data_IF_235667208590
#
_entry.id   IF_235667208590
#
_cell.length_a   1.000
_cell.length_b   1.000
_cell.length_c   1.000
_cell.angle_alpha   90.00
_cell.angle_beta   90.00
_cell.angle_gamma   90.00
#
_symmetry.space_group_name_H-M   'P 1'
#
loop_
_entity.id
_entity.type
_entity.pdbx_description
1 polymer ?
#
# COMPACT_ATOMS: atom_id res chain seq x y z
N UNK A 1 -1.29 -27.25 0.80
CA UNK A 1 -0.36 -26.30 0.29
C UNK A 1 -0.81 -24.99 1.52
N UNK A 2 0.70 -24.89 2.19
CA UNK A 2 0.63 -23.97 3.09
C UNK A 2 0.97 -22.33 2.84
N UNK A 3 -0.07 -21.38 3.17
CA UNK A 3 0.14 -20.57 2.73
C UNK A 3 1.80 -20.04 3.29
N UNK A 4 2.21 -19.16 2.30
CA UNK A 4 3.90 -18.57 2.26
C UNK A 4 3.43 -17.39 2.29
N UNK A 5 4.34 -16.67 3.38
CA UNK A 5 4.42 -15.42 3.55
C UNK A 5 5.31 -14.78 3.76
N UNK A 6 5.55 -13.72 3.24
CA UNK A 6 7.58 -13.68 2.81
C UNK A 6 7.20 -11.76 2.91
N UNK A 7 8.12 -11.38 3.33
CA UNK A 7 8.64 -10.16 3.73
C UNK A 7 9.28 -9.33 2.45
N UNK A 8 8.33 -8.74 1.78
CA UNK A 8 9.50 -7.88 0.58
C UNK A 8 10.23 -6.63 1.37
N UNK A 9 9.77 -5.95 2.22
CA UNK A 9 10.32 -5.01 2.32
C UNK A 9 9.78 -4.44 4.02
N UNK A 10 10.47 -3.68 4.85
CA UNK A 10 9.88 -3.11 5.95
C UNK A 10 10.73 -1.98 6.40
N UNK A 11 10.46 -0.77 6.61
CA UNK A 11 10.76 0.54 6.89
C UNK A 11 9.55 1.25 7.89
N UNK A 12 10.52 2.39 8.20
CA UNK A 12 9.97 3.02 9.12
C UNK A 12 10.47 4.89 8.82
N UNK A 13 9.54 5.51 8.83
CA UNK A 13 10.35 7.00 9.14
C UNK A 13 9.89 7.65 10.41
N UNK A 14 10.89 8.12 11.13
CA UNK A 14 11.30 8.45 12.49
C UNK A 14 10.84 9.85 12.15
N UNK A 15 9.86 10.23 13.05
CA UNK A 15 9.19 12.18 13.26
C UNK A 15 10.38 12.51 14.29
N UNK A 16 11.36 13.28 14.13
CA UNK A 16 11.89 14.17 15.12
C UNK A 16 11.55 15.15 16.00
N UNK A 17 10.21 15.72 16.33
CA UNK A 17 9.45 16.30 16.84
C UNK A 17 9.31 15.58 18.21
N UNK A 18 8.45 14.42 17.73
CA UNK A 18 7.99 13.58 19.77
C UNK A 18 8.94 12.19 19.34
N UNK A 19 10.06 11.89 18.69
CA UNK A 19 10.65 10.96 18.43
C UNK A 19 9.47 9.03 18.10
N UNK A 20 8.60 9.25 17.60
CA UNK A 20 7.04 8.72 17.51
C UNK A 20 8.08 7.83 15.68
N UNK A 21 7.76 6.92 15.25
CA UNK A 21 7.70 6.35 14.17
C UNK A 21 6.84 5.67 13.36
N UNK A 22 6.66 6.22 11.97
CA UNK A 22 5.63 5.62 11.29
C UNK A 22 6.16 4.53 10.41
N UNK A 23 5.38 3.14 11.01
CA UNK A 23 6.40 1.57 10.06
C UNK A 23 5.26 1.66 9.21
N UNK A 24 6.26 0.72 8.21
CA UNK A 24 5.16 0.15 7.39
C UNK A 24 5.72 -1.70 7.36
N UNK A 25 5.31 -2.50 7.03
CA UNK A 25 5.83 -3.76 6.43
C UNK A 25 5.14 -4.13 5.20
N UNK A 26 5.56 -4.64 4.39
CA UNK A 26 5.16 -5.20 3.40
C UNK A 26 5.37 -6.54 3.09
N UNK A 27 4.62 -7.17 2.71
CA UNK A 27 4.33 -8.85 3.08
C UNK A 27 4.12 -9.33 1.60
N UNK A 28 4.54 -10.19 0.50
CA UNK A 28 3.82 -10.58 -0.16
C UNK A 28 2.85 -12.17 0.45
N UNK A 29 1.69 -12.66 0.13
CA UNK A 29 1.33 -13.72 0.31
C UNK A 29 1.03 -14.84 -0.85
N UNK A 30 1.25 -15.76 -0.48
CA UNK A 30 0.79 -16.62 -1.92
C UNK A 30 -0.85 -17.16 -2.10
N UNK A 31 -1.18 -17.08 -0.61
CA UNK A 31 -2.86 -17.07 -0.54
C UNK A 31 -3.17 -16.05 -0.11
N UNK A 32 -4.08 -14.77 -0.27
CA UNK A 32 -4.69 -13.79 0.33
C UNK A 32 -6.17 -13.74 -0.16
N UNK A 33 -7.08 -13.04 0.98
CA UNK A 33 -7.80 -12.68 0.68
C UNK A 33 -9.03 -14.19 0.59
N UNK A 34 -10.34 -13.70 0.17
CA UNK A 34 -11.48 -14.43 -0.44
C UNK A 34 -11.56 -15.69 -1.20
N UNK A 35 -10.42 -15.15 -2.05
CA UNK A 35 -10.25 -16.36 -3.59
C UNK A 35 -9.26 -17.31 -3.27
N UNK A 36 -8.34 -16.44 -2.02
CA UNK A 36 -6.96 -17.65 -1.61
C UNK A 36 -5.73 -17.36 -3.17
N UNK A 37 -5.54 -16.03 -3.77
CA UNK A 37 -4.80 -15.91 -4.92
C UNK A 37 -3.86 -14.97 -4.20
N UNK A 38 -2.33 -15.20 -5.28
CA UNK A 38 -0.87 -14.39 -4.81
C UNK A 38 -1.51 -13.00 -4.39
N UNK A 39 -1.06 -12.88 -3.46
CA UNK A 39 -1.45 -10.91 -3.59
C UNK A 39 -0.41 -9.76 -2.29
N UNK A 40 -0.29 -9.06 -2.79
CA UNK A 40 0.63 -8.19 -1.67
C UNK A 40 -0.29 -7.78 0.01
N UNK A 41 0.52 -7.72 0.72
CA UNK A 41 -0.69 -7.12 2.14
C UNK A 41 0.79 -5.92 2.73
N UNK A 42 0.12 -4.97 2.99
CA UNK A 42 0.62 -3.55 3.40
C UNK A 42 -0.03 -3.45 5.09
N UNK A 43 0.77 -3.22 6.12
CA UNK A 43 0.65 -3.27 7.17
C UNK A 43 1.25 -1.50 7.77
N UNK A 44 0.36 -0.90 7.72
CA UNK A 44 1.08 0.59 8.61
C UNK A 44 -0.35 0.99 9.73
N UNK A 45 -0.01 1.43 10.80
CA UNK A 45 -0.62 2.14 11.57
C UNK A 45 -1.68 1.23 12.50
N UNK A 46 -1.72 0.42 12.39
CA UNK A 46 -2.82 -0.65 12.57
C UNK A 46 -4.12 -0.89 11.76
N UNK A 47 -3.65 -0.55 10.46
CA UNK A 47 -4.12 -0.53 9.37
C UNK A 47 -3.38 -1.88 8.04
N UNK A 48 -4.83 -2.89 7.72
CA UNK A 48 -4.22 -3.87 6.92
C UNK A 48 -4.42 -3.90 5.60
N UNK A 49 -3.72 -3.70 4.66
CA UNK A 49 -5.01 -3.11 2.78
C UNK A 49 -3.89 -4.50 2.29
N UNK A 50 -5.10 -5.09 1.46
CA UNK A 50 -4.52 -6.13 0.60
C UNK A 50 -5.28 -5.51 -0.72
N UNK A 51 -4.12 -5.73 -1.11
CA UNK A 51 -3.76 -5.87 -2.92
C UNK A 51 -3.72 -7.36 -3.47
N UNK A 52 -5.26 -7.68 -3.28
CA UNK A 52 -5.69 -8.92 -4.06
C UNK A 52 -6.45 -8.60 -4.90
N UNK A 53 -6.37 -9.47 -6.37
CA UNK A 53 -6.51 -9.30 -7.69
C UNK A 53 -8.13 -9.18 -7.75
N UNK A 54 -9.09 -9.23 -7.28
CA UNK A 54 -10.97 -8.87 -7.31
C UNK A 54 -11.22 -7.54 -6.96
N UNK A 55 -10.29 -6.90 -5.30
CA UNK A 55 -10.50 -5.22 -5.10
C UNK A 55 -9.60 -4.49 -5.97
N UNK A 56 -8.12 -4.81 -6.54
CA UNK A 56 -7.43 -4.27 -7.69
C UNK A 56 -8.15 -3.91 -9.40
N UNK A 57 -8.70 -5.05 -9.60
CA UNK A 57 -9.58 -4.46 -10.33
C UNK A 57 -10.38 -3.35 -10.53
N UNK A 58 -11.25 -3.58 -9.23
CA UNK A 58 -12.23 -2.53 -9.22
C UNK A 58 -11.75 -1.34 -9.32
N UNK A 59 -10.25 -1.20 -8.45
CA UNK A 59 -9.67 0.04 -8.13
C UNK A 59 -8.90 0.68 -9.67
N UNK A 60 -8.54 -0.18 -10.50
CA UNK A 60 -7.70 0.01 -11.43
C UNK A 60 -9.02 0.35 -12.50
N UNK A 61 -10.52 -0.29 -12.62
CA UNK A 61 -11.45 0.25 -13.24
C UNK A 61 -11.95 1.55 -12.81
N UNK A 62 -11.79 2.21 -11.97
CA UNK A 62 -12.34 3.31 -11.20
C UNK A 62 -11.25 4.20 -11.07
N UNK A 63 -9.65 4.01 -11.12
CA UNK A 63 -8.88 4.89 -11.26
C UNK A 63 -8.71 4.97 -13.13
N UNK A 64 -9.22 4.50 -14.43
CA UNK A 64 -9.58 4.19 -15.42
C UNK A 64 -10.52 5.35 -16.17
N UNK A 65 -11.74 5.36 -15.00
CA UNK A 65 -13.05 6.39 -15.37
C UNK A 65 -12.39 7.43 -15.05
N UNK A 66 -11.57 7.99 -13.75
CA UNK A 66 -11.01 8.88 -13.19
C UNK A 66 -10.12 9.44 -14.12
N UNK A 67 -9.42 8.71 -15.07
CA UNK A 67 -8.34 9.02 -15.93
C UNK A 67 -6.71 9.28 -15.04
N UNK A 68 -6.74 9.12 -13.49
CA UNK A 68 -5.76 9.04 -12.86
C UNK A 68 -4.63 7.73 -12.87
N UNK A 69 -3.81 8.28 -12.66
CA UNK A 69 -2.29 6.87 -13.33
C UNK A 69 -1.94 6.73 -11.25
N UNK A 70 -2.51 7.23 -10.28
CA UNK A 70 -2.27 6.75 -8.98
C UNK A 70 -3.77 7.25 -8.23
N UNK A 71 -4.13 5.88 -8.14
CA UNK A 71 -5.54 5.69 -7.52
C UNK A 71 -5.66 6.14 -6.31
N UNK A 72 -5.74 7.05 -5.38
CA UNK A 72 -5.30 7.30 -3.89
C UNK A 72 -6.75 6.12 -3.30
N UNK A 73 -6.25 5.12 -2.17
CA UNK A 73 -6.94 4.52 -1.39
C UNK A 73 -7.40 5.00 -0.23
N UNK A 74 -8.27 6.33 -0.13
CA UNK A 74 -8.69 7.39 0.69
C UNK A 74 -9.10 6.67 2.06
N UNK A 75 -9.82 5.54 1.87
CA UNK A 75 -10.13 4.27 2.82
C UNK A 75 -9.68 3.32 3.66
N UNK A 76 -8.23 3.44 3.14
CA UNK A 76 -7.20 2.80 3.22
C UNK A 76 -5.61 3.42 3.91
N UNK A 77 -6.18 4.45 3.67
CA UNK A 77 -4.59 5.42 4.28
C UNK A 77 -5.27 6.35 5.91
N UNK A 78 -3.80 6.75 5.87
CA UNK A 78 -4.39 7.41 7.60
C UNK A 78 -3.81 8.54 7.27
N UNK A 79 -4.70 9.75 6.90
CA UNK A 79 -4.22 11.01 6.29
C UNK A 79 -5.17 12.17 7.72
N UNK A 80 -5.11 11.90 8.71
CA UNK A 80 -5.76 12.92 9.51
C UNK A 80 -5.12 13.97 9.74
N UNK A 81 -3.58 14.19 9.79
CA UNK A 81 -2.57 14.83 10.23
C UNK A 81 -2.38 15.48 8.61
N UNK A 82 -2.32 16.70 8.01
CA UNK A 82 -1.51 17.14 6.40
C UNK A 82 -0.30 17.09 6.05
N UNK A 83 0.31 16.77 7.68
CA UNK A 83 2.18 17.04 8.16
C UNK A 83 2.44 15.83 8.39
N UNK A 84 1.47 14.63 8.81
CA UNK A 84 1.87 13.62 9.18
C UNK A 84 0.62 12.44 9.34
N UNK A 85 1.37 11.34 7.56
CA UNK A 85 0.16 10.76 7.05
C UNK A 85 0.98 9.61 6.77
N UNK A 86 -0.06 8.75 6.24
CA UNK A 86 0.19 7.23 5.23
C UNK A 86 -0.69 7.30 4.57
N UNK A 87 0.10 7.06 2.95
CA UNK A 87 -0.79 6.96 1.86
C UNK A 87 -0.59 6.01 0.98
N UNK A 88 -2.02 5.33 0.57
CA UNK A 88 -1.85 4.04 0.11
C UNK A 88 -2.76 4.23 -1.36
N UNK A 89 -1.75 3.84 -2.48
CA UNK A 89 -2.30 4.21 -3.93
C UNK A 89 -2.30 2.63 -4.58
N UNK A 90 -2.71 3.20 -5.57
CA UNK A 90 -2.74 1.79 -6.92
C UNK A 90 -2.40 2.92 -7.83
N UNK A 91 -1.09 2.44 -8.22
CA UNK A 91 -0.74 2.61 -9.53
C UNK A 91 -0.91 1.92 -11.00
N UNK A 92 -1.89 2.75 -11.33
CA UNK A 92 -1.93 2.38 -13.13
C UNK A 92 -0.65 2.06 -14.06
N UNK A 93 -0.81 1.31 -14.71
CA UNK A 93 0.09 0.98 -15.31
C UNK A 93 0.30 -0.56 -15.98
N UNK A 94 1.06 -1.08 -16.46
CA UNK A 94 1.70 -2.44 -16.84
C UNK A 94 3.19 -3.08 -17.09
N UNK A 95 3.25 -3.34 -15.22
CA UNK A 95 2.64 -3.94 -14.61
C UNK A 95 1.80 -2.82 -13.48
N UNK A 96 0.75 -3.52 -12.66
CA UNK A 96 0.33 -2.41 -11.74
C UNK A 96 0.78 -2.76 -10.55
N UNK A 97 1.33 -1.32 -9.52
CA UNK A 97 1.72 -1.24 -8.48
C UNK A 97 1.42 -0.73 -7.30
N UNK A 98 1.61 -1.41 -6.12
CA UNK A 98 0.87 -0.86 -4.58
C UNK A 98 2.02 0.45 -4.68
N UNK A 99 1.87 1.83 -4.43
CA UNK A 99 2.55 2.98 -3.99
C UNK A 99 1.96 3.21 -2.23
N UNK A 100 3.32 3.51 -1.42
CA UNK A 100 3.29 3.85 -0.48
C UNK A 100 3.71 4.97 0.00
N UNK A 101 3.07 6.05 0.35
CA UNK A 101 3.73 7.36 0.89
C UNK A 101 3.66 7.77 2.03
N UNK A 102 4.43 7.92 2.73
CA UNK A 102 4.73 8.01 4.07
C UNK A 102 5.26 9.57 4.21
N UNK A 103 4.72 9.92 5.34
CA UNK A 103 5.54 11.65 5.48
C UNK A 103 5.27 11.96 7.17
N UNK A 104 6.38 12.13 8.01
CA UNK A 104 5.92 12.75 9.60
C UNK A 104 6.59 14.27 9.35
N UNK A 105 5.95 14.85 10.83
CA UNK A 105 6.14 16.59 10.39
C UNK A 105 7.43 16.64 10.21
N UNK A 106 8.49 16.00 10.69
CA UNK A 106 9.72 16.25 10.42
C UNK A 106 10.84 15.85 9.39
N UNK A 107 10.31 15.27 8.31
CA UNK A 107 10.31 14.56 7.10
C UNK A 107 9.52 14.92 5.77
N UNK A 108 10.35 14.70 4.70
CA UNK A 108 9.65 14.94 3.23
C UNK A 108 9.11 13.44 3.12
N UNK A 109 8.53 13.78 2.04
CA UNK A 109 7.90 12.39 1.83
C UNK A 109 8.58 11.26 1.26
N UNK A 110 8.36 10.54 1.93
CA UNK A 110 9.24 8.83 1.51
C UNK A 110 8.26 8.06 0.63
N UNK A 111 8.48 7.98 -0.41
CA UNK A 111 7.32 7.16 -1.23
C UNK A 111 8.23 5.76 -1.38
N UNK A 112 7.50 4.56 -2.00
CA UNK A 112 8.00 3.48 -2.46
C UNK A 112 6.63 2.54 -3.08
N UNK A 113 7.30 1.94 -3.82
CA UNK A 113 6.61 0.91 -4.63
C UNK A 113 6.60 -0.19 -5.25
N UNK A 114 5.66 -0.80 -4.88
CA UNK A 114 6.03 -2.44 -5.25
C UNK A 114 5.06 -3.35 -6.19
N UNK A 115 5.61 -4.10 -7.28
CA UNK A 115 5.43 -4.63 -8.09
C UNK A 115 3.89 -5.65 -7.57
N UNK A 116 2.64 -5.60 -8.36
CA UNK A 116 1.89 -6.46 -8.08
C UNK A 116 2.27 -8.00 -8.26
N UNK A 117 2.07 -9.37 -7.63
CA UNK A 117 2.36 -10.55 -8.33
C UNK A 117 1.24 -11.02 -8.83
N UNK A 118 0.44 -10.30 -9.87
CA UNK A 118 -0.66 -10.57 -10.49
C UNK A 118 -0.62 -9.34 -11.50
N UNK A 119 -0.95 -9.70 -12.82
CA UNK A 119 -1.67 -9.27 -13.54
C UNK A 119 -3.69 -9.15 -13.99
N UNK A 120 -3.87 -8.36 -14.23
CA UNK A 120 -5.64 -7.99 -14.13
C UNK A 120 -5.79 -7.49 -16.02
#
# INVERSE_FOLDING_TARGET
MANQVSVIDEWSVKDLEDGSSLRVHVLECSELGNASVPGLQVHAMGIIINYEPNIVEQWAYKAGKKGESEYFLEDKSWTVHEDQYIRNYLVTGNPLKAKIVVKTRSSAPVSREYNLPFEI
#
